data_IF_295424074148
#
_entry.id   IF_295424074148
#
_cell.length_a   1.000
_cell.length_b   1.000
_cell.length_c   1.000
_cell.angle_alpha   90.00
_cell.angle_beta   90.00
_cell.angle_gamma   90.00
#
_symmetry.space_group_name_H-M   'P 1'
#
loop_
_entity.id
_entity.type
_entity.pdbx_description
1 polymer ?
#
# COMPACT_ATOMS: atom_id res chain seq x y z
N UNK A 1 1.96 21.64 3.44
CA UNK A 1 0.87 21.80 4.84
C UNK A 1 1.46 21.65 5.92
N UNK A 2 1.11 21.95 6.83
CA UNK A 2 1.79 22.28 8.19
C UNK A 2 0.94 20.31 8.79
N UNK A 3 2.05 19.61 9.81
CA UNK A 3 1.52 18.16 10.38
C UNK A 3 -0.17 18.39 10.79
N UNK A 4 -0.61 19.13 11.17
CA UNK A 4 -2.01 19.44 11.90
C UNK A 4 -3.24 19.79 10.76
N UNK A 5 -2.84 20.42 9.66
CA UNK A 5 -3.71 20.08 8.53
C UNK A 5 -3.55 18.65 7.84
N UNK A 6 -2.15 18.36 7.19
CA UNK A 6 -2.53 17.07 6.89
C UNK A 6 -3.19 16.41 7.61
N UNK A 7 -2.78 15.77 8.91
CA UNK A 7 -3.95 15.35 9.96
C UNK A 7 -5.77 15.32 9.62
N UNK A 8 -5.92 16.71 9.81
CA UNK A 8 -7.38 17.23 9.56
C UNK A 8 -7.62 16.80 8.29
N UNK A 9 -7.27 17.04 7.28
CA UNK A 9 -7.62 16.36 5.72
C UNK A 9 -7.46 14.83 5.37
N UNK A 10 -6.51 14.43 6.08
CA UNK A 10 -6.81 13.02 5.56
C UNK A 10 -7.81 12.41 7.09
N UNK A 11 -8.23 12.97 7.98
CA UNK A 11 -9.39 12.28 8.58
C UNK A 11 -10.90 12.47 7.54
N UNK A 12 -10.85 13.66 7.01
CA UNK A 12 -11.57 14.10 6.12
C UNK A 12 -11.78 12.88 4.74
N UNK A 13 -10.70 12.94 4.20
CA UNK A 13 -10.79 12.02 3.23
C UNK A 13 -10.78 10.29 3.24
N UNK A 14 -10.17 9.84 4.89
CA UNK A 14 -10.57 8.67 5.61
C UNK A 14 -11.69 8.58 5.74
N UNK A 15 -12.90 9.22 6.05
CA UNK A 15 -14.00 9.19 6.38
C UNK A 15 -14.94 8.95 5.27
N UNK A 16 -14.27 9.56 3.96
CA UNK A 16 -15.42 9.74 2.61
C UNK A 16 -15.01 7.70 2.22
N UNK A 17 -13.69 6.76 2.19
CA UNK A 17 -13.55 6.02 1.89
C UNK A 17 -13.40 4.78 2.24
N UNK A 18 -13.73 5.16 4.18
CA UNK A 18 -13.37 4.18 5.34
C UNK A 18 -14.47 2.80 4.84
N UNK A 19 -15.87 2.99 4.45
CA UNK A 19 -16.99 1.58 4.27
C UNK A 19 -16.56 1.06 3.69
N UNK A 20 -15.84 1.45 2.74
CA UNK A 20 -15.20 0.20 1.68
C UNK A 20 -14.20 -0.77 2.26
N UNK A 21 -13.76 -0.02 2.90
CA UNK A 21 -12.41 -1.21 3.62
C UNK A 21 -13.43 -1.98 4.65
N UNK A 22 -14.28 -2.45 4.82
CA UNK A 22 -14.80 -3.21 5.56
C UNK A 22 -15.05 -4.63 4.36
N UNK A 23 -14.90 -4.58 3.28
CA UNK A 23 -15.21 -5.59 2.32
C UNK A 23 -13.68 -5.97 2.08
N UNK A 24 -12.66 -5.43 2.02
CA UNK A 24 -11.79 -5.30 1.44
C UNK A 24 -10.75 -6.78 1.87
N UNK A 25 -9.78 -8.11 1.63
CA UNK A 25 -9.27 -9.20 2.10
C UNK A 25 -8.23 -8.55 3.66
N UNK A 26 -8.01 -9.60 4.42
CA UNK A 26 -7.00 -8.66 5.43
C UNK A 26 -5.60 -8.29 5.16
N UNK A 27 -5.16 -8.24 3.98
CA UNK A 27 -3.69 -7.98 3.52
C UNK A 27 -4.31 -6.32 3.44
N UNK A 28 -4.97 -6.06 2.72
CA UNK A 28 -5.62 -4.64 2.78
C UNK A 28 -6.70 -3.87 3.10
N UNK A 29 -6.82 -3.86 4.58
CA UNK A 29 -7.55 -3.25 5.73
C UNK A 29 -6.99 -1.87 5.77
N UNK A 30 -7.35 -1.67 6.81
CA UNK A 30 -7.38 0.16 7.24
C UNK A 30 -5.89 0.26 7.47
N UNK A 31 -5.46 -0.53 8.75
CA UNK A 31 -3.77 -0.76 8.68
C UNK A 31 -3.25 -0.68 7.69
N UNK A 32 -3.36 -1.20 6.78
CA UNK A 32 -1.86 -1.09 5.44
C UNK A 32 -2.22 0.18 4.79
N UNK A 33 -3.83 0.80 4.46
CA UNK A 33 -3.86 2.50 4.64
C UNK A 33 -2.74 3.22 5.41
N UNK A 34 -3.46 3.04 6.05
CA UNK A 34 -2.54 4.19 7.50
C UNK A 34 -1.08 3.99 7.22
N UNK A 35 -0.46 2.81 6.98
CA UNK A 35 1.30 2.40 6.36
C UNK A 35 0.91 3.40 5.36
N UNK A 36 0.59 3.13 4.31
CA UNK A 36 0.74 3.18 3.26
C UNK A 36 0.54 5.02 3.47
N UNK A 37 -0.72 5.78 3.68
CA UNK A 37 -0.50 7.11 4.11
C UNK A 37 0.85 7.41 4.72
N UNK A 38 1.41 6.99 5.81
CA UNK A 38 2.85 7.44 6.57
C UNK A 38 3.74 7.16 5.23
N UNK A 39 3.94 6.33 5.07
CA UNK A 39 4.59 6.33 3.73
C UNK A 39 4.87 7.38 2.58
N UNK A 40 3.80 7.78 2.32
CA UNK A 40 3.47 8.46 1.19
C UNK A 40 4.02 10.09 1.93
N UNK A 41 3.56 10.33 2.49
CA UNK A 41 3.62 11.58 3.47
C UNK A 41 5.43 11.91 3.67
N UNK A 42 5.83 10.85 4.22
CA UNK A 42 7.07 10.66 4.35
C UNK A 42 8.31 10.95 2.87
N UNK A 43 7.64 10.23 1.88
CA UNK A 43 8.38 10.19 0.86
C UNK A 43 8.42 11.83 -0.08
N UNK A 44 6.97 12.20 -0.09
CA UNK A 44 6.19 13.52 -0.68
C UNK A 44 7.60 14.46 -0.12
N UNK A 45 7.96 14.84 1.81
CA UNK A 45 9.06 15.59 1.96
C UNK A 45 10.51 15.17 1.48
N UNK A 46 10.72 13.84 1.42
CA UNK A 46 12.04 13.48 1.11
C UNK A 46 12.54 13.99 -0.37
N UNK A 47 10.74 13.94 -1.49
CA UNK A 47 11.32 14.37 -2.65
C UNK A 47 11.13 15.71 -2.75
N UNK A 48 10.67 16.54 -1.55
CA UNK A 48 10.27 18.05 -1.72
C UNK A 48 9.06 18.09 -2.49
N UNK A 49 8.43 17.07 -2.58
CA UNK A 49 7.18 17.06 -3.23
C UNK A 49 5.32 17.32 -2.23
N UNK A 50 5.81 18.54 -1.24
CA UNK A 50 4.46 18.31 -0.99
C UNK A 50 3.64 19.27 -1.18
N UNK A 51 3.74 20.00 -1.98
CA UNK A 51 2.82 20.42 -3.03
C UNK A 51 1.41 19.51 -3.56
N UNK A 52 2.12 18.21 -3.63
CA UNK A 52 1.16 16.86 -4.23
C UNK A 52 0.33 16.32 -3.14
N UNK A 53 0.50 16.68 -1.78
CA UNK A 53 0.71 15.94 -0.95
C UNK A 53 -1.40 15.93 -0.67
N UNK A 54 -2.38 16.70 -1.03
CA UNK A 54 -3.41 16.67 -1.51
C UNK A 54 -3.90 15.46 -2.26
N UNK A 55 -3.69 15.66 -3.28
CA UNK A 55 -3.96 14.32 -4.15
C UNK A 55 -3.21 12.93 -4.03
N UNK A 56 -2.26 13.00 -3.20
CA UNK A 56 -1.36 12.12 -2.98
C UNK A 56 -2.27 11.02 -1.88
N UNK A 57 -2.53 11.91 -0.92
CA UNK A 57 -4.06 11.51 0.51
C UNK A 57 -4.59 11.11 -0.09
N UNK A 58 -5.64 11.76 -0.99
CA UNK A 58 -6.78 11.07 -1.71
C UNK A 58 -6.97 9.75 -2.55
N UNK A 59 -5.46 9.56 -3.22
CA UNK A 59 -5.54 8.42 -4.20
C UNK A 59 -4.73 7.15 -3.45
N UNK A 60 -4.28 7.70 -2.26
CA UNK A 60 -3.62 6.61 -1.12
C UNK A 60 -4.88 6.00 -0.30
N UNK A 61 -5.94 7.29 -0.08
CA UNK A 61 -7.17 6.70 0.45
C UNK A 61 -8.33 5.88 -0.68
N UNK A 62 -8.02 5.49 -1.78
CA UNK A 62 -8.85 5.35 -3.02
C UNK A 62 -7.99 3.90 -3.85
N UNK A 63 -6.89 3.53 -3.23
CA UNK A 63 -6.18 3.16 -4.05
C UNK A 63 -6.85 1.16 -4.54
N UNK A 64 -7.02 0.82 -3.15
CA UNK A 64 -7.52 -0.28 -2.78
C UNK A 64 -8.95 -0.69 -2.11
N UNK A 65 -9.50 0.40 -2.92
CA UNK A 65 -10.99 0.37 -2.03
C UNK A 65 -12.03 -0.79 -2.94
N UNK A 66 -11.44 -1.35 -3.53
CA UNK A 66 -12.20 -2.96 -4.03
C UNK A 66 -11.56 -4.04 -4.51
N UNK A 67 -10.39 -4.00 -3.34
CA UNK A 67 -9.79 -5.07 -3.13
C UNK A 67 -9.87 -6.17 -2.44
N UNK A 68 -11.01 -6.68 -2.53
CA UNK A 68 -11.92 -7.92 -1.72
C UNK A 68 -11.33 -9.02 -3.32
N UNK A 69 -11.59 -10.11 -2.11
CA UNK A 69 -10.96 -11.34 -2.66
C UNK A 69 -11.66 -11.95 -4.41
N UNK A 70 -12.97 -11.40 -4.60
CA UNK A 70 -13.62 -11.35 -6.12
C UNK A 70 -12.80 -10.69 -7.06
N UNK A 71 -12.41 -9.30 -6.37
CA UNK A 71 -11.99 -8.26 -7.69
C UNK A 71 -10.80 -7.98 -7.69
N UNK A 72 -9.81 -8.89 -6.57
CA UNK A 72 -8.19 -8.44 -7.24
C UNK A 72 -7.46 -8.29 -7.90
N UNK A 73 -7.65 -9.37 -8.90
CA UNK A 73 -7.33 -8.90 -10.42
C UNK A 73 -7.47 -7.12 -10.98
N UNK A 74 -8.50 -6.69 -10.85
CA UNK A 74 -9.11 -5.93 -11.84
C UNK A 74 -9.62 -4.87 -10.54
N UNK A 75 -9.29 -4.45 -9.31
CA UNK A 75 -9.62 -3.35 -8.53
C UNK A 75 -9.04 -2.27 -8.59
N UNK A 76 -7.72 -1.94 -9.29
CA UNK A 76 -7.23 -0.57 -9.43
C UNK A 76 -8.05 0.09 -10.89
N UNK A 77 -8.62 -0.91 -11.95
CA UNK A 77 -9.13 -0.57 -12.53
C UNK A 77 -10.94 0.10 -12.12
N UNK A 78 -11.06 -0.90 -11.29
CA UNK A 78 -12.59 -0.34 -10.40
C UNK A 78 -12.51 0.88 -9.95
N UNK A 79 -11.61 0.69 -8.68
CA UNK A 79 -11.03 2.29 -8.03
C UNK A 79 -10.97 3.50 -9.16
N UNK A 80 -10.09 3.37 -10.08
CA UNK A 80 -10.08 4.26 -11.39
C UNK A 80 -11.09 4.75 -11.61
N UNK A 81 -11.96 3.46 -11.99
CA UNK A 81 -13.51 4.57 -12.35
C UNK A 81 -14.36 4.79 -11.79
N UNK A 82 -14.06 4.37 -10.24
CA UNK A 82 -14.97 5.09 -9.55
C UNK A 82 -14.51 6.59 -8.72
N UNK A 83 -13.24 6.56 -8.87
CA UNK A 83 -12.54 8.24 -8.92
C UNK A 83 -12.88 9.20 -10.10
N UNK A 84 -13.18 8.87 -11.44
CA UNK A 84 -13.93 9.46 -12.76
C UNK A 84 -15.11 9.79 -12.21
N UNK A 85 -15.91 8.67 -11.90
CA UNK A 85 -17.25 8.69 -12.20
C UNK A 85 -17.93 9.59 -10.15
N UNK A 86 -16.73 9.60 -9.32
CA UNK A 86 -17.09 10.62 -8.43
C UNK A 86 -16.63 11.51 -7.94
N UNK A 87 -15.98 12.54 -9.67
CA UNK A 87 -15.17 13.37 -9.92
C UNK A 87 -15.82 14.66 -9.35
N UNK A 88 -17.65 14.78 -9.45
CA UNK A 88 -18.45 16.45 -8.50
C UNK A 88 -18.07 16.04 -7.20
N UNK A 89 -18.54 14.82 -6.50
CA UNK A 89 -18.44 14.79 -4.78
C UNK A 89 -17.20 15.11 -4.32
N UNK A 90 -15.65 14.24 -5.09
CA UNK A 90 -14.38 14.65 -4.81
C UNK A 90 -13.73 16.10 -4.62
N UNK A 91 -14.31 16.82 -5.95
CA UNK A 91 -13.62 17.99 -6.24
C UNK A 91 -14.26 19.16 -5.28
N UNK A 92 -16.07 19.06 -4.54
CA UNK A 92 -16.48 19.69 -3.72
C UNK A 92 -15.80 19.52 -2.22
N UNK A 93 -15.91 18.27 -1.98
CA UNK A 93 -15.81 17.93 -0.60
C UNK A 93 -13.46 17.92 -0.25
N UNK A 94 -13.32 17.57 -1.24
CA UNK A 94 -11.35 18.13 -1.04
C UNK A 94 -11.12 18.86 -1.58
N UNK A 95 -11.89 19.58 -2.43
CA UNK A 95 -11.84 20.93 -3.25
C UNK A 95 -10.25 20.56 -4.23
N UNK A 96 -10.80 19.75 -4.94
CA UNK A 96 -10.07 19.44 -6.27
C UNK A 96 -10.43 19.98 -7.20
N UNK A 97 -9.44 20.12 -8.28
CA UNK A 97 -10.06 20.35 -9.59
C UNK A 97 -10.03 19.63 -10.58
N UNK A 98 -10.30 19.38 -11.75
CA UNK A 98 -10.45 18.12 -12.63
C UNK A 98 -9.45 17.80 -12.66
N UNK A 99 -8.70 18.37 -13.21
CA UNK A 99 -7.09 17.66 -13.25
C UNK A 99 -6.62 16.98 -12.26
N UNK A 100 -6.49 17.53 -10.83
CA UNK A 100 -6.73 16.91 -9.56
C UNK A 100 -6.98 15.68 -9.41
N UNK A 101 -8.29 15.41 -9.73
CA UNK A 101 -9.50 14.10 -10.31
C UNK A 101 -8.70 13.34 -10.72
N UNK A 102 -8.06 13.64 -11.83
CA UNK A 102 -7.25 13.58 -13.13
C UNK A 102 -6.54 12.08 -12.88
N UNK A 103 -5.32 13.34 -12.21
CA UNK A 103 -3.96 12.66 -11.10
C UNK A 103 -4.19 11.83 -10.29
N UNK A 104 -4.92 11.94 -9.63
CA UNK A 104 -5.69 10.87 -8.58
C UNK A 104 -6.13 9.72 -8.54
N UNK A 105 -6.62 9.54 -10.54
CA UNK A 105 -7.27 8.41 -10.67
C UNK A 105 -6.38 7.91 -11.41
N UNK A 106 -5.30 8.50 -12.24
CA UNK A 106 -4.08 7.67 -12.19
C UNK A 106 -3.19 6.91 -11.63
N UNK A 107 -3.17 7.67 -10.71
CA UNK A 107 -2.11 7.21 -9.26
C UNK A 107 -2.71 6.18 -8.39
N UNK A 108 -4.02 5.66 -8.82
CA UNK A 108 -4.83 4.21 -8.14
C UNK A 108 -4.81 3.78 -9.29
N UNK A 109 -5.30 3.65 -10.40
CA UNK A 109 -4.81 2.67 -11.43
C UNK A 109 -3.42 2.36 -11.35
N UNK A 110 -2.62 3.13 -11.64
CA UNK A 110 -1.01 2.70 -11.72
C UNK A 110 0.14 2.31 -10.36
N UNK A 111 -1.29 2.31 -9.44
CA UNK A 111 -0.20 1.92 -8.33
C UNK A 111 0.16 0.47 -8.09
N UNK A 112 -0.14 -0.53 -9.35
CA UNK A 112 0.14 -1.68 -8.40
C UNK A 112 1.66 -2.38 -9.17
N UNK A 113 2.61 -3.18 -8.45
CA UNK A 113 3.80 -3.64 -8.76
C UNK A 113 3.62 -4.08 -10.28
N UNK A 114 2.58 -4.88 -10.83
CA UNK A 114 2.22 -5.66 -11.79
C UNK A 114 1.99 -4.36 -12.97
N UNK A 115 1.96 -3.03 -12.57
CA UNK A 115 2.09 -2.16 -13.77
C UNK A 115 3.07 -1.83 -14.70
N UNK A 116 3.02 -2.01 -15.92
CA UNK A 116 4.14 -1.85 -16.91
C UNK A 116 4.04 -1.01 -17.90
N UNK A 117 3.45 0.19 -17.65
CA UNK A 117 3.43 1.30 -17.98
C UNK A 117 4.50 2.51 -17.62
N UNK A 118 4.61 3.95 -18.00
CA UNK A 118 5.66 4.80 -17.11
C UNK A 118 4.10 4.80 -16.14
N UNK A 119 4.76 5.85 -15.32
CA UNK A 119 3.39 6.84 -14.19
C UNK A 119 3.10 7.98 -14.66
N UNK A 120 2.25 8.50 -14.63
CA UNK A 120 1.69 9.54 -15.30
C UNK A 120 1.86 10.65 -14.86
N UNK A 121 2.03 10.90 -13.71
CA UNK A 121 2.89 11.78 -12.74
C UNK A 121 3.17 11.67 -11.35
N UNK A 122 3.89 12.60 -10.70
CA UNK A 122 4.48 12.21 -9.43
C UNK A 122 3.74 11.78 -8.13
N UNK A 123 2.44 12.14 -8.48
CA UNK A 123 1.38 11.53 -7.20
C UNK A 123 1.50 9.83 -7.92
N UNK A 124 1.47 9.93 -8.78
CA UNK A 124 1.17 8.37 -9.32
C UNK A 124 2.43 7.71 -8.47
N UNK A 125 3.86 8.09 -8.81
CA UNK A 125 4.87 7.58 -8.34
C UNK A 125 5.09 7.37 -6.92
N UNK A 126 4.68 8.42 -6.11
CA UNK A 126 4.41 8.26 -4.57
C UNK A 126 4.14 7.29 -4.18
N UNK A 127 2.37 7.14 -4.78
CA UNK A 127 1.98 6.51 -4.21
C UNK A 127 1.90 4.83 -4.37
N UNK A 128 2.82 4.67 -5.79
CA UNK A 128 3.02 2.93 -6.13
C UNK A 128 3.87 3.18 -4.99
N UNK A 129 5.12 3.69 -4.81
CA UNK A 129 6.65 3.52 -3.86
C UNK A 129 6.02 4.01 -2.49
N UNK A 130 4.96 4.28 -2.24
CA UNK A 130 4.81 3.94 -0.70
C UNK A 130 3.73 2.96 -0.42
N UNK A 131 2.80 2.30 -1.34
CA UNK A 131 2.59 0.97 -1.24
C UNK A 131 3.12 -0.10 -1.15
N UNK A 132 4.62 -0.17 -1.60
CA UNK A 132 5.74 -0.62 -1.69
C UNK A 132 6.31 -0.63 0.12
N UNK A 133 6.23 0.25 0.32
CA UNK A 133 6.81 0.61 1.63
C UNK A 133 8.04 1.50 1.77
N UNK A 134 8.37 1.96 2.19
CA UNK A 134 10.30 2.55 2.59
C UNK A 134 10.57 0.94 2.97
N UNK A 135 11.93 0.66 2.16
CA UNK A 135 12.52 -0.15 2.46
C UNK A 135 13.14 -1.13 3.77
N UNK A 136 12.48 -0.95 5.08
CA UNK A 136 13.13 -1.08 5.73
C UNK A 136 12.71 -2.76 6.51
N UNK A 137 13.67 -3.09 7.29
CA UNK A 137 12.93 -4.44 7.89
C UNK A 137 12.22 -4.41 8.67
N UNK A 138 11.27 -3.48 9.35
CA UNK A 138 10.32 -3.31 10.05
C UNK A 138 8.99 -3.40 8.70
N UNK A 139 9.17 -2.74 7.81
CA UNK A 139 8.08 -2.99 6.24
C UNK A 139 8.22 -4.29 5.64
N UNK A 140 9.37 -4.92 6.17
CA UNK A 140 9.55 -6.42 4.97
C UNK A 140 8.50 -7.22 6.75
N UNK A 141 8.79 -6.94 8.02
CA UNK A 141 7.88 -7.87 8.60
C UNK A 141 6.06 -7.58 8.69
N UNK A 142 5.82 -6.06 8.17
CA UNK A 142 4.52 -5.70 8.34
C UNK A 142 4.09 -6.52 7.12
N UNK A 143 5.21 -6.94 6.02
CA UNK A 143 4.48 -7.36 4.77
C UNK A 143 4.12 -8.86 4.79
N UNK A 144 5.21 -9.49 5.21
CA UNK A 144 4.97 -10.70 5.71
C UNK A 144 4.21 -11.27 6.35
N UNK A 145 3.85 -10.61 7.58
CA UNK A 145 2.46 -10.83 8.36
C UNK A 145 1.22 -10.27 7.45
N UNK A 146 1.15 -9.55 6.81
CA UNK A 146 -0.27 -9.63 5.96
C UNK A 146 -0.14 -10.32 5.04
N UNK A 147 0.87 -11.16 4.35
CA UNK A 147 0.70 -11.94 3.43
C UNK A 147 0.17 -13.36 4.26
N UNK A 148 0.94 -13.65 5.83
CA UNK A 148 0.49 -14.79 6.18
C UNK A 148 -0.76 -14.71 6.26
N UNK A 149 -1.45 -13.51 6.93
CA UNK A 149 -3.26 -13.45 7.46
C UNK A 149 -3.82 -13.56 6.02
N UNK A 150 -3.27 -13.47 4.33
CA UNK A 150 -4.20 -13.06 3.63
C UNK A 150 -4.40 -14.60 3.17
N UNK A 151 -2.72 -15.54 3.62
CA UNK A 151 -2.64 -17.05 3.31
C UNK A 151 -4.13 -17.91 4.29
N UNK A 152 -3.95 -17.21 5.43
CA UNK A 152 -4.95 -17.96 6.32
C UNK A 152 -6.33 -17.85 5.71
N UNK A 153 -6.69 -16.34 5.21
CA UNK A 153 -7.99 -16.38 4.64
C UNK A 153 -8.54 -16.85 3.64
N UNK A 154 -7.57 -16.89 3.25
CA UNK A 154 -7.69 -18.19 1.59
C UNK A 154 -7.85 -19.64 1.88
N UNK A 155 -7.68 -20.21 3.47
CA UNK A 155 -8.16 -21.63 3.72
C UNK A 155 -6.49 -22.18 4.23
N UNK A 156 -5.78 -21.72 3.78
CA UNK A 156 -4.44 -22.52 4.18
C UNK A 156 -4.05 -22.54 5.27
N UNK A 157 -3.71 -23.85 5.45
CA UNK A 157 -2.68 -24.31 6.93
C UNK A 157 -1.69 -23.08 7.90
N UNK A 158 -1.49 -23.34 8.82
CA UNK A 158 -0.43 -22.43 9.82
C UNK A 158 0.78 -22.65 8.79
N UNK A 159 0.84 -23.88 8.32
CA UNK A 159 2.48 -24.02 7.99
C UNK A 159 2.50 -23.60 6.30
N UNK A 160 1.38 -23.82 5.61
CA UNK A 160 1.80 -23.43 4.35
C UNK A 160 1.61 -22.22 4.25
N UNK A 161 0.93 -21.40 4.96
CA UNK A 161 0.63 -19.49 5.31
C UNK A 161 2.51 -18.88 5.40
N UNK A 162 2.83 -19.74 6.61
CA UNK A 162 4.34 -19.40 6.62
C UNK A 162 5.21 -19.50 5.46
N UNK A 163 4.90 -21.10 4.67
CA UNK A 163 5.78 -20.90 3.37
C UNK A 163 5.31 -19.85 2.56
N UNK A 164 3.98 -19.51 2.29
CA UNK A 164 3.45 -18.20 1.27
C UNK A 164 4.02 -17.34 1.90
N UNK A 165 3.94 -16.89 3.25
CA UNK A 165 4.36 -15.62 3.71
C UNK A 165 5.78 -15.23 3.19
N UNK A 166 6.87 -16.45 3.85
CA UNK A 166 8.25 -15.57 3.15
C UNK A 166 8.73 -15.98 1.95
N UNK A 167 7.56 -16.82 0.97
CA UNK A 167 8.08 -16.78 -0.46
C UNK A 167 7.53 -15.83 -1.02
N UNK A 168 6.37 -14.97 -0.70
CA UNK A 168 5.58 -13.79 -1.40
C UNK A 168 6.89 -12.61 -1.03
N UNK A 169 7.47 -12.72 -0.13
CA UNK A 169 8.49 -11.71 0.50
C UNK A 169 9.87 -11.56 -0.25
N UNK A 170 10.64 -13.00 -0.21
CA UNK A 170 11.87 -13.19 -0.71
C UNK A 170 11.47 -13.09 -2.57
N UNK A 171 10.24 -12.99 -3.18
CA UNK A 171 9.83 -12.88 -4.84
C UNK A 171 9.74 -11.51 -4.77
N UNK A 172 9.32 -10.71 -3.98
CA UNK A 172 8.73 -9.31 -3.81
C UNK A 172 9.84 -8.22 -3.76
N UNK A 173 10.91 -8.55 -2.65
CA UNK A 173 12.28 -7.52 -2.06
C UNK A 173 13.66 -8.46 -1.86
N UNK A 174 13.60 -9.79 -2.72
CA UNK A 174 15.01 -10.27 -2.38
C UNK A 174 15.48 -9.62 -3.91
N UNK A 175 17.29 -9.88 -3.89
CA UNK A 175 18.03 -9.46 -4.15
C UNK A 175 17.15 -9.39 -6.17
N UNK A 176 16.50 -10.56 -6.62
CA UNK A 176 15.99 -10.95 -8.26
C UNK A 176 14.14 -10.21 -7.58
N UNK A 177 14.01 -9.51 -6.73
CA UNK A 177 12.36 -8.96 -6.41
C UNK A 177 11.79 -8.52 -7.59
N UNK A 178 10.74 -8.58 -7.96
CA UNK A 178 10.22 -8.23 -9.27
C UNK A 178 8.93 -7.43 -8.45
N UNK A 179 9.77 -6.42 -7.77
CA UNK A 179 8.29 -5.52 -6.90
C UNK A 179 9.24 -4.03 -8.23
N UNK A 180 8.28 -3.45 -8.73
CA UNK A 180 8.40 -2.09 -9.56
C UNK A 180 8.10 -1.15 -8.50
N UNK A 181 8.93 -0.33 -8.79
CA UNK A 181 9.06 1.28 -7.68
C UNK A 181 9.83 1.83 -8.96
N UNK A 182 8.86 3.37 -8.78
CA UNK A 182 10.03 4.18 -9.20
C UNK A 182 11.55 4.72 -9.59
N UNK A 183 12.04 5.14 -10.81
CA UNK A 183 13.54 4.91 -10.90
C UNK A 183 14.63 5.85 -9.79
N UNK A 184 13.78 6.42 -9.00
CA UNK A 184 14.24 7.39 -7.89
C UNK A 184 14.33 6.50 -6.60
N UNK A 185 13.60 5.91 -6.50
CA UNK A 185 13.37 5.13 -5.57
C UNK A 185 14.35 4.33 -4.99
N UNK A 186 15.28 3.70 -6.14
CA UNK A 186 16.50 2.25 -5.50
C UNK A 186 17.25 3.84 -5.63
N UNK A 187 17.54 5.11 -6.03
CA UNK A 187 18.89 5.70 -5.81
C UNK A 187 18.54 6.29 -4.19
N UNK A 188 17.54 6.91 -3.65
CA UNK A 188 16.60 7.88 -2.71
C UNK A 188 17.09 6.33 -1.61
N UNK A 189 16.81 4.95 -1.92
CA UNK A 189 16.78 4.04 -0.45
C UNK A 189 17.79 3.67 -1.15
N UNK A 190 18.93 3.71 -1.25
CA UNK A 190 19.95 2.13 -1.68
C UNK A 190 20.56 1.70 -0.53
N UNK A 191 21.00 2.52 0.52
CA UNK A 191 21.37 1.55 1.85
C UNK A 191 20.50 0.37 2.21
N UNK A 192 19.26 1.12 2.69
CA UNK A 192 17.91 0.73 3.10
C UNK A 192 17.77 -0.75 2.29
N UNK A 193 17.51 -0.54 0.65
CA UNK A 193 17.64 -1.60 0.07
C UNK A 193 18.49 -2.37 -0.07
N UNK A 194 19.62 -2.54 0.60
CA UNK A 194 20.23 -3.40 0.59
C UNK A 194 20.20 -4.58 1.79
N UNK A 195 20.08 -3.74 3.06
CA UNK A 195 19.61 -3.93 4.43
C UNK A 195 18.56 -4.48 4.40
N UNK A 196 17.43 -4.19 3.73
CA UNK A 196 16.26 -5.23 3.45
C UNK A 196 16.53 -6.72 2.96
N UNK A 197 17.47 -6.40 1.36
CA UNK A 197 17.58 -7.48 0.65
C UNK A 197 18.53 -8.79 1.22
N UNK A 198 19.46 -8.54 2.67
CA UNK A 198 20.08 -9.07 3.41
C UNK A 198 19.36 -10.02 4.22
N UNK A 199 18.48 -9.05 5.27
CA UNK A 199 17.53 -9.24 5.74
C UNK A 199 16.49 -10.54 5.46
N UNK A 200 16.28 -9.94 4.20
CA UNK A 200 14.78 -10.64 3.69
C UNK A 200 15.43 -12.74 2.80
N UNK A 201 17.00 -12.91 2.61
CA UNK A 201 17.74 -13.87 2.34
C UNK A 201 17.81 -14.87 3.40
N UNK A 202 18.23 -14.39 4.61
CA UNK A 202 18.22 -14.88 5.79
C UNK A 202 17.20 -15.21 6.60
N UNK A 203 15.55 -14.67 5.67
CA UNK A 203 14.39 -15.04 6.26
C UNK A 203 13.87 -16.72 6.45
N UNK A 204 13.71 -17.54 7.03
CA UNK A 204 13.55 -18.88 7.19
C UNK A 204 12.64 -19.02 7.72
N UNK A 205 11.94 -20.38 8.19
CA UNK A 205 10.55 -20.67 9.05
C UNK A 205 10.62 -20.15 10.47
N UNK A 206 11.72 -20.27 10.96
CA UNK A 206 12.36 -20.19 12.50
C UNK A 206 11.62 -18.42 12.92
N UNK A 207 11.35 -17.49 11.83
CA UNK A 207 11.19 -16.32 11.98
C UNK A 207 9.64 -16.45 12.83
N UNK A 208 8.92 -17.13 12.55
CA UNK A 208 7.44 -17.84 12.71
C UNK A 208 7.21 -18.27 14.33
N UNK A 209 7.54 -17.62 15.32
CA UNK A 209 7.45 -18.11 16.52
C UNK A 209 6.28 -18.03 17.28
N UNK A 210 5.66 -19.04 18.13
CA UNK A 210 4.83 -18.96 18.76
C UNK A 210 3.90 -18.26 18.89
N UNK A 211 4.63 -17.09 19.60
CA UNK A 211 4.21 -15.50 20.14
C UNK A 211 3.90 -14.98 18.83
N UNK A 212 4.19 -14.99 18.04
CA UNK A 212 4.30 -14.26 16.30
C UNK A 212 2.80 -14.95 16.01
N UNK A 213 2.72 -16.08 15.69
CA UNK A 213 1.59 -16.78 15.60
C UNK A 213 0.49 -16.69 16.08
N UNK A 214 0.97 -16.96 17.71
CA UNK A 214 -0.48 -16.39 18.52
C UNK A 214 -1.01 -15.20 17.97
N UNK A 215 0.12 -14.14 18.09
CA UNK A 215 -0.44 -12.64 17.70
C UNK A 215 -1.53 -12.54 16.40
N UNK A 216 -0.91 -13.07 15.74
CA UNK A 216 -1.90 -12.69 14.38
C UNK A 216 -3.02 -13.83 14.25
N UNK A 217 -3.21 -15.32 14.42
CA UNK A 217 -4.44 -15.68 14.77
C UNK A 217 -5.52 -15.32 15.28
N UNK A 218 -5.33 -14.43 16.73
CA UNK A 218 -5.55 -13.56 17.44
C UNK A 218 -6.43 -12.42 16.37
N UNK A 219 -6.00 -12.24 15.70
CA UNK A 219 -6.47 -10.79 14.45
C UNK A 219 -7.22 -11.24 13.50
N UNK A 220 -7.14 -12.65 13.29
CA UNK A 220 -8.14 -13.21 12.22
C UNK A 220 -9.25 -13.52 12.76
N UNK A 221 -9.47 -13.74 14.21
CA UNK A 221 -10.86 -13.93 15.39
C UNK A 221 -11.26 -12.76 15.60
N UNK A 222 -10.76 -11.76 15.65
CA UNK A 222 -11.26 -10.31 15.98
C UNK A 222 -12.43 -9.48 14.39
N UNK A 223 -12.55 -10.35 13.29
CA UNK A 223 -12.60 -9.95 12.35
C UNK A 223 -13.86 -10.12 11.88
#
# INVERSE_FOLDING_TARGET
MEATEINKFWERVLSHFRDFYRYTDSAHRLDHILSVKSNAVRIAYLLNETQHLKNVLVAVAAHDIFSTPADRASHHIKAFNYVLDSAPILRRRFKLTSDDVTEVAYAVLEHRSSHKGGYNSIVSEIVAAADRGIPTVEEVKNYMHRSYLYARDHGKSVTDSKFHAIGHVQNKFGRNGKSRVPDWYNALFAKEILERQEYVEMLDLTYFTDEIITGLESRLQQQ
#
